data_IF_361092626565
#
_entry.id   IF_361092626565
#
_cell.length_a   1.000
_cell.length_b   1.000
_cell.length_c   1.000
_cell.angle_alpha   90.00
_cell.angle_beta   90.00
_cell.angle_gamma   90.00
#
_symmetry.space_group_name_H-M   'P 1'
#
loop_
_entity.id
_entity.type
_entity.pdbx_description
1 polymer ?
#
# COMPACT_ATOMS: atom_id res chain seq x y z
N UNK A 1 24.25 5.17 7.51
CA UNK A 1 23.46 3.87 7.64
C UNK A 1 21.81 3.98 7.92
N UNK A 2 20.87 3.44 7.10
CA UNK A 2 19.68 3.60 7.45
C UNK A 2 18.96 2.80 8.96
N UNK A 3 17.89 3.98 9.88
CA UNK A 3 18.10 3.39 10.98
C UNK A 3 16.06 1.82 10.67
N UNK A 4 16.42 0.92 11.55
CA UNK A 4 15.41 0.36 11.44
C UNK A 4 13.95 1.30 11.26
N UNK A 5 13.52 2.43 11.70
CA UNK A 5 12.74 3.19 11.57
C UNK A 5 11.79 3.42 10.05
N UNK A 6 13.31 4.51 9.79
CA UNK A 6 13.53 4.93 8.05
C UNK A 6 13.45 3.78 7.10
N UNK A 7 13.59 2.81 7.90
CA UNK A 7 13.22 1.30 6.73
C UNK A 7 12.42 0.97 6.79
N UNK A 8 11.16 0.70 7.69
CA UNK A 8 10.08 0.75 7.55
C UNK A 8 9.21 1.61 7.12
N UNK A 9 9.30 3.34 7.02
CA UNK A 9 9.13 3.89 6.22
C UNK A 9 9.14 3.94 4.97
N UNK A 10 10.93 3.85 4.35
CA UNK A 10 11.14 3.69 2.91
C UNK A 10 10.20 2.43 2.34
N UNK A 11 9.89 1.63 2.53
CA UNK A 11 9.36 0.36 2.31
C UNK A 11 7.67 0.64 2.47
N UNK A 12 7.46 1.20 3.38
CA UNK A 12 6.05 2.26 3.33
C UNK A 12 5.18 2.67 2.50
N UNK A 13 6.85 3.64 2.16
CA UNK A 13 6.38 4.87 0.50
C UNK A 13 6.73 3.70 -0.82
N UNK A 14 7.23 2.60 -0.72
CA UNK A 14 7.61 1.98 -1.83
C UNK A 14 6.34 1.25 -2.29
N UNK A 15 5.71 0.52 -1.42
CA UNK A 15 4.53 0.02 -1.69
C UNK A 15 3.63 1.01 -2.14
N UNK A 16 3.24 2.15 -1.38
CA UNK A 16 2.69 3.62 -1.99
C UNK A 16 2.34 3.70 -3.33
N UNK A 17 3.93 3.92 -4.13
CA UNK A 17 4.39 3.92 -4.75
C UNK A 17 3.78 2.91 -5.68
N UNK A 18 3.98 1.34 -5.73
CA UNK A 18 3.55 0.43 -6.34
C UNK A 18 2.04 0.38 -6.48
N UNK A 19 1.52 0.60 -5.55
CA UNK A 19 -0.21 1.08 -5.01
C UNK A 19 -0.63 1.59 -6.35
N UNK A 20 0.03 3.21 -6.54
CA UNK A 20 -0.30 3.70 -7.68
C UNK A 20 0.12 3.71 -8.95
N UNK A 21 1.23 2.69 -9.01
CA UNK A 21 1.88 2.26 -10.29
C UNK A 21 0.66 1.50 -10.90
N UNK A 22 0.26 0.45 -10.39
CA UNK A 22 -0.36 -0.48 -10.58
C UNK A 22 -1.77 -0.22 -10.73
N UNK A 23 -2.36 0.66 -9.96
CA UNK A 23 -3.31 1.52 -9.95
C UNK A 23 -3.72 2.34 -12.20
N UNK A 24 -2.49 3.53 -12.07
CA UNK A 24 -2.58 3.74 -13.47
C UNK A 24 -2.23 2.90 -14.38
N UNK A 25 -1.89 1.38 -14.31
CA UNK A 25 -1.98 -0.11 -15.08
C UNK A 25 -3.27 0.04 -15.65
N UNK A 26 -3.78 -0.14 -14.39
CA UNK A 26 -5.93 -0.77 -14.48
C UNK A 26 -6.51 0.33 -15.41
N UNK A 27 -6.51 1.51 -15.03
CA UNK A 27 -7.14 2.93 -15.74
C UNK A 27 -6.26 2.47 -17.02
N UNK A 28 -5.40 2.67 -17.74
CA UNK A 28 -4.75 2.54 -19.26
C UNK A 28 -5.72 1.06 -19.67
N UNK A 29 -5.13 -0.06 -18.89
CA UNK A 29 -4.92 -1.12 -20.01
C UNK A 29 -6.62 -1.94 -19.26
N UNK A 30 -6.98 -1.36 -18.42
CA UNK A 30 -8.16 -2.54 -17.62
C UNK A 30 -7.93 -3.03 -16.53
N UNK A 31 -9.35 -3.47 -15.65
CA UNK A 31 -8.63 -3.96 -14.71
C UNK A 31 -8.65 -6.22 -14.75
N UNK A 32 -9.23 -5.99 -15.52
CA UNK A 32 -8.93 -7.57 -15.94
C UNK A 32 -7.87 -7.90 -16.99
N UNK A 33 -6.52 -6.94 -17.52
CA UNK A 33 -5.57 -7.32 -18.01
C UNK A 33 -4.24 -7.52 -17.05
N UNK A 34 -3.78 -8.27 -18.10
CA UNK A 34 -2.64 -9.24 -16.70
C UNK A 34 -1.48 -8.26 -17.95
N UNK A 35 -0.01 -7.89 -17.04
CA UNK A 35 1.08 -7.78 -17.78
C UNK A 35 2.15 -8.93 -18.62
N UNK A 36 2.70 -8.32 -19.40
CA UNK A 36 3.52 -9.84 -20.29
C UNK A 36 4.05 -10.48 -19.22
N UNK A 37 4.04 -11.87 -19.32
CA UNK A 37 4.98 -12.73 -17.98
C UNK A 37 3.74 -12.97 -16.86
N UNK A 38 2.87 -11.79 -16.78
CA UNK A 38 2.16 -11.82 -15.24
C UNK A 38 1.44 -13.58 -15.15
N UNK A 39 0.56 -13.34 -14.12
CA UNK A 39 0.18 -14.30 -13.68
C UNK A 39 -1.35 -13.98 -13.27
N UNK A 40 -1.28 -12.92 -12.71
CA UNK A 40 -2.61 -11.93 -11.98
C UNK A 40 -3.34 -10.95 -13.07
N UNK A 41 -4.38 -10.44 -12.63
CA UNK A 41 -4.70 -9.40 -13.28
C UNK A 41 -4.62 -8.32 -12.56
N UNK A 42 -4.45 -7.14 -13.23
CA UNK A 42 -4.25 -5.18 -12.05
C UNK A 42 -5.36 -5.81 -11.36
N UNK A 43 -6.44 -6.13 -11.33
CA UNK A 43 -7.41 -5.87 -10.28
C UNK A 43 -6.86 -6.86 -8.99
N UNK A 44 -6.12 -7.94 -9.20
CA UNK A 44 -5.30 -8.58 -7.89
C UNK A 44 -4.24 -7.78 -7.96
N UNK A 45 -3.40 -7.68 -8.91
CA UNK A 45 -2.42 -6.45 -8.09
C UNK A 45 -2.55 -5.91 -7.10
N UNK A 46 -3.63 -4.74 -8.00
CA UNK A 46 -3.86 -3.76 -6.88
C UNK A 46 -3.67 -4.34 -5.71
N UNK A 47 -5.19 -5.14 -5.20
CA UNK A 47 -5.44 -5.38 -3.93
C UNK A 47 -4.28 -6.44 -3.22
N UNK A 48 -3.15 -7.11 -4.42
CA UNK A 48 -1.94 -7.24 -3.89
C UNK A 48 -0.99 -6.11 -2.88
N UNK A 49 -0.92 -5.33 -3.74
CA UNK A 49 -0.33 -4.12 -3.08
C UNK A 49 -1.13 -3.01 -1.92
N UNK A 50 -2.11 -3.28 -2.16
CA UNK A 50 -3.11 -2.74 -0.55
C UNK A 50 -2.52 -3.70 0.51
N UNK A 51 -2.50 -5.11 0.11
CA UNK A 51 -2.30 -5.76 1.30
C UNK A 51 -0.77 -5.60 1.87
N UNK A 52 0.36 -5.34 1.02
CA UNK A 52 1.73 -4.89 1.33
C UNK A 52 1.21 -3.64 2.86
N UNK A 53 1.30 -2.64 2.00
CA UNK A 53 0.71 -1.45 2.79
C UNK A 53 -0.23 -2.00 4.30
N UNK A 54 -1.28 -2.01 4.34
CA UNK A 54 -1.65 -2.88 5.50
C UNK A 54 -0.68 -3.30 6.40
N UNK A 55 0.34 -4.19 5.89
CA UNK A 55 1.26 -5.10 6.54
C UNK A 55 2.27 -4.10 7.09
N UNK A 56 2.81 -3.30 6.60
CA UNK A 56 3.51 -2.50 6.33
C UNK A 56 3.17 -1.25 7.80
N UNK A 57 1.79 -1.02 7.98
CA UNK A 57 1.03 -0.10 9.07
C UNK A 57 1.02 -1.04 10.20
N UNK A 58 0.36 -2.08 9.91
CA UNK A 58 0.68 -3.40 10.94
C UNK A 58 2.22 -3.16 11.62
N UNK A 59 3.07 -3.18 10.87
CA UNK A 59 4.52 -3.57 11.66
C UNK A 59 4.73 -2.12 11.94
N UNK A 60 4.33 -0.93 11.43
CA UNK A 60 4.77 -0.12 12.35
C UNK A 60 4.11 0.32 13.60
N UNK A 61 2.77 0.28 13.59
CA UNK A 61 2.33 0.16 15.11
C UNK A 61 2.86 -1.08 15.63
N UNK A 62 3.28 -2.19 15.57
CA UNK A 62 3.57 -3.51 16.77
C UNK A 62 5.20 -2.49 16.82
N UNK A 63 5.98 -1.82 16.35
CA UNK A 63 7.12 -1.42 16.80
C UNK A 63 7.25 0.01 17.10
N UNK A 64 5.83 0.61 17.86
CA UNK A 64 5.70 1.77 17.92
C UNK A 64 5.94 3.29 17.35
N UNK A 65 6.08 2.90 15.94
CA UNK A 65 6.85 4.07 15.09
C UNK A 65 5.64 5.23 14.90
N UNK A 66 3.60 4.48 14.73
CA UNK A 66 2.91 4.52 14.50
C UNK A 66 2.08 4.67 15.76
N UNK A 67 1.13 5.44 16.02
CA UNK A 67 0.53 5.27 17.13
C UNK A 67 -1.14 5.40 16.39
N UNK A 68 -2.02 4.63 16.41
CA UNK A 68 -3.23 5.12 14.95
C UNK A 68 -4.01 5.82 16.01
N UNK A 69 -4.72 6.76 16.06
CA UNK A 69 -5.75 7.31 16.61
C UNK A 69 -7.01 6.57 16.34
N UNK A 70 -7.76 6.66 17.36
CA UNK A 70 -9.17 6.00 17.02
C UNK A 70 -9.92 6.19 15.86
N UNK A 71 -10.29 4.96 14.91
CA UNK A 71 -10.88 5.35 13.43
C UNK A 71 -11.78 6.31 13.54
N UNK A 72 -13.02 6.23 14.74
CA UNK A 72 -14.04 6.82 14.18
C UNK A 72 -13.62 8.71 14.87
N UNK A 73 -11.87 8.64 15.16
CA UNK A 73 -11.61 10.48 15.03
C UNK A 73 -11.23 10.59 13.89
N UNK A 74 -10.66 9.62 12.39
CA UNK A 74 -10.29 9.71 11.65
C UNK A 74 -11.45 10.06 10.49
N UNK A 75 -12.68 9.34 10.66
CA UNK A 75 -14.11 9.36 9.50
C UNK A 75 -14.73 10.97 9.32
N UNK A 76 -14.62 11.52 10.48
CA UNK A 76 -15.67 12.60 10.59
C UNK A 76 -14.89 13.58 9.78
N UNK A 77 -13.78 13.98 9.63
CA UNK A 77 -13.11 15.04 8.89
C UNK A 77 -12.74 14.52 7.73
N UNK A 78 -13.17 13.74 6.80
CA UNK A 78 -12.78 13.31 5.56
C UNK A 78 -14.78 13.17 4.47
N UNK A 79 -15.46 13.98 4.69
CA UNK A 79 -16.75 14.26 3.81
C UNK A 79 -16.29 15.34 3.00
#
# INVERSE_FOLDING_TARGET
MMTRREHLLKILEEECGELAHVTSKAMRFGLGDIKPGGRITNAKEIYLEFVHIIAMIEMLEKENIINPPNEFELVVNKA
#
